data_IF_820098528310
#
_entry.id   IF_820098528310
#
_cell.length_a   1.000
_cell.length_b   1.000
_cell.length_c   1.000
_cell.angle_alpha   90.00
_cell.angle_beta   90.00
_cell.angle_gamma   90.00
#
_symmetry.space_group_name_H-M   'P 1'
#
loop_
_entity.id
_entity.type
_entity.pdbx_description
1 polymer ?
#
# COMPACT_ATOMS: atom_id res chain seq x y z
N UNK A 1 11.61 11.47 20.96
CA UNK A 1 10.33 11.75 20.56
C UNK A 1 9.16 10.99 19.31
N UNK A 2 8.30 9.83 20.09
CA UNK A 2 8.15 8.53 19.53
C UNK A 2 7.30 9.62 18.52
N UNK A 3 7.12 8.67 17.33
CA UNK A 3 6.88 8.90 15.72
C UNK A 3 5.31 8.62 16.25
N UNK A 4 4.25 9.39 15.51
CA UNK A 4 2.91 8.64 15.76
C UNK A 4 2.74 8.30 14.06
N UNK A 5 1.63 6.70 14.50
CA UNK A 5 0.90 6.51 13.35
C UNK A 5 0.83 7.23 12.18
N UNK A 6 0.64 8.53 12.19
CA UNK A 6 0.16 9.55 11.07
C UNK A 6 1.52 10.06 10.57
N UNK A 7 2.37 10.39 11.23
CA UNK A 7 3.52 10.44 10.91
C UNK A 7 4.56 9.33 9.59
N UNK A 8 4.35 8.08 10.85
CA UNK A 8 5.04 7.07 9.88
C UNK A 8 4.34 7.21 8.55
N UNK A 9 2.67 7.01 8.96
CA UNK A 9 2.07 6.84 7.33
C UNK A 9 2.42 8.12 6.44
N UNK A 10 2.54 8.98 6.52
CA UNK A 10 3.31 10.01 5.72
C UNK A 10 4.53 9.51 5.55
N UNK A 11 5.40 9.21 6.40
CA UNK A 11 6.75 9.05 5.49
C UNK A 11 7.06 7.83 4.92
N UNK A 12 6.16 6.59 5.26
CA UNK A 12 6.48 5.30 4.61
C UNK A 12 5.41 4.78 3.89
N UNK A 13 3.99 5.26 3.80
CA UNK A 13 2.93 5.22 2.71
C UNK A 13 3.41 4.75 1.02
N UNK A 14 4.28 5.75 0.53
CA UNK A 14 4.83 5.83 -1.08
C UNK A 14 5.46 4.75 -0.77
N UNK A 15 6.48 4.42 -0.05
CA UNK A 15 7.68 3.67 -0.25
C UNK A 15 7.16 2.37 0.20
N UNK A 16 6.78 1.70 0.99
CA UNK A 16 5.55 0.45 1.31
C UNK A 16 5.08 0.24 0.06
N UNK A 17 4.02 0.90 -0.52
CA UNK A 17 3.36 0.74 -1.67
C UNK A 17 4.06 0.36 -2.90
N UNK A 18 5.05 0.98 -3.62
CA UNK A 18 5.92 0.99 -4.31
C UNK A 18 6.86 -0.14 -4.31
N UNK A 19 7.22 -0.32 -3.20
CA UNK A 19 7.92 -1.68 -3.19
C UNK A 19 7.02 -3.07 -3.21
N UNK A 20 5.58 -2.93 -2.90
CA UNK A 20 4.60 -3.93 -2.77
C UNK A 20 4.05 -4.15 -4.30
N UNK A 21 4.07 -3.05 -5.01
CA UNK A 21 4.03 -2.97 -6.25
C UNK A 21 4.86 -3.81 -7.45
N UNK A 22 6.22 -3.29 -7.12
CA UNK A 22 7.31 -4.36 -7.34
C UNK A 22 7.44 -5.43 -7.49
N UNK A 23 7.03 -5.87 -6.02
CA UNK A 23 6.84 -7.17 -5.66
C UNK A 23 5.52 -7.97 -6.23
N UNK A 24 4.70 -7.77 -6.30
CA UNK A 24 3.22 -8.38 -6.13
C UNK A 24 2.93 -8.04 -8.60
N UNK A 25 3.22 -6.62 -8.45
CA UNK A 25 2.81 -6.71 -9.74
C UNK A 25 1.46 -6.45 -10.43
N UNK A 26 0.67 -5.99 -9.24
CA UNK A 26 -0.75 -5.96 -9.13
C UNK A 26 -0.84 -4.77 -8.33
N UNK A 27 -1.52 -3.64 -8.59
CA UNK A 27 -1.52 -2.43 -7.79
C UNK A 27 -2.72 -2.22 -6.76
N UNK A 28 -4.18 -3.04 -6.80
CA UNK A 28 -4.91 -3.08 -6.19
C UNK A 28 -4.35 -3.64 -5.01
N UNK A 29 -3.97 -4.89 -5.65
CA UNK A 29 -3.47 -6.02 -4.22
C UNK A 29 -2.37 -5.77 -3.43
N UNK A 30 -1.31 -4.69 -4.33
CA UNK A 30 -0.64 -4.18 -3.43
C UNK A 30 -1.03 -2.70 -2.14
N UNK A 31 -2.33 -2.05 -2.65
CA UNK A 31 -2.79 -0.92 -2.23
C UNK A 31 -3.50 -1.70 -0.89
N UNK A 32 -4.29 -2.71 -0.98
CA UNK A 32 -4.60 -3.77 -0.40
C UNK A 32 -4.32 -4.23 0.89
N UNK A 33 -2.83 -4.79 0.71
CA UNK A 33 -2.10 -5.34 1.60
C UNK A 33 -1.54 -4.51 2.25
N UNK A 34 -0.68 -3.10 1.79
CA UNK A 34 -0.38 -1.66 2.83
C UNK A 34 -1.49 -1.17 3.50
N UNK A 35 -2.95 -1.34 3.37
CA UNK A 35 -3.81 -0.64 4.11
C UNK A 35 -3.81 -1.73 5.34
N UNK A 36 -4.09 -3.04 4.97
CA UNK A 36 -4.03 -4.41 6.18
C UNK A 36 -3.16 -3.88 7.16
N UNK A 37 -1.90 -3.95 6.64
CA UNK A 37 -0.24 -3.47 7.13
C UNK A 37 -0.42 -2.44 8.38
N UNK A 38 -1.13 -1.46 7.79
CA UNK A 38 -1.29 -0.34 8.76
C UNK A 38 -2.10 -0.27 9.66
N UNK A 39 -3.69 -0.88 9.26
CA UNK A 39 -4.63 -1.26 10.45
C UNK A 39 -4.09 -1.68 11.44
N UNK A 40 -3.59 -3.18 11.18
CA UNK A 40 -2.43 -4.24 11.92
C UNK A 40 -1.48 -2.93 12.88
N UNK A 41 -1.06 -1.96 12.47
CA UNK A 41 -0.30 -1.14 13.21
C UNK A 41 -0.64 -0.13 14.55
N UNK A 42 -1.96 0.42 13.63
CA UNK A 42 -2.56 1.07 14.72
C UNK A 42 -3.76 0.28 15.77
N UNK A 43 -3.73 -0.74 15.41
CA UNK A 43 -4.17 -1.89 16.71
C UNK A 43 -2.92 -1.92 17.45
N UNK A 44 -1.34 -2.44 17.11
CA UNK A 44 -0.46 -3.33 18.07
C UNK A 44 0.19 -2.28 18.18
N UNK A 45 1.05 -0.80 17.82
CA UNK A 45 1.56 -0.24 17.84
C UNK A 45 1.01 0.80 19.15
N UNK A 46 -0.15 1.15 19.65
CA UNK A 46 -0.01 1.64 21.24
C UNK A 46 0.13 0.91 22.01
N UNK A 47 0.28 -0.34 21.90
CA UNK A 47 0.10 -1.47 23.27
C UNK A 47 2.22 -1.76 22.65
N UNK A 48 2.33 -1.89 21.73
CA UNK A 48 3.53 -3.03 21.50
C UNK A 48 4.70 -1.78 21.55
N UNK A 49 4.51 -0.30 20.82
CA UNK A 49 5.31 0.74 20.67
C UNK A 49 5.50 0.70 19.17
N UNK A 50 5.94 1.80 18.68
CA UNK A 50 6.76 2.15 17.16
C UNK A 50 8.17 1.24 16.75
N UNK A 51 7.61 0.25 16.19
CA UNK A 51 9.20 -0.50 15.35
C UNK A 51 10.05 0.61 14.97
N UNK A 52 11.65 1.23 15.71
CA UNK A 52 12.81 1.29 15.28
C UNK A 52 12.93 1.39 13.64
N UNK A 53 12.36 0.03 12.76
CA UNK A 53 11.88 0.29 11.57
C UNK A 53 11.24 -0.12 10.97
N UNK A 54 10.02 0.44 11.40
CA UNK A 54 8.69 0.94 10.97
C UNK A 54 8.31 0.61 9.67
N UNK A 55 9.46 1.21 8.51
CA UNK A 55 8.86 0.78 7.02
C UNK A 55 8.88 -0.43 6.95
N UNK A 56 10.09 -1.46 7.36
CA UNK A 56 10.51 -2.65 7.23
C UNK A 56 9.69 -3.48 7.81
N UNK A 57 8.81 -3.47 8.74
CA UNK A 57 7.86 -3.94 9.44
C UNK A 57 6.28 -3.86 8.99
N UNK A 58 6.41 -2.42 8.23
CA UNK A 58 5.25 -2.81 7.23
C UNK A 58 5.36 -3.23 6.06
N UNK A 59 6.34 -3.65 5.73
CA UNK A 59 6.41 -4.07 3.96
C UNK A 59 6.57 -5.80 4.43
N UNK A 60 7.08 -5.69 4.99
CA UNK A 60 6.87 -7.27 5.81
C UNK A 60 5.82 -8.11 6.13
N UNK A 61 4.41 -7.09 7.10
CA UNK A 61 3.53 -7.12 7.14
C UNK A 61 2.27 -7.50 6.05
N UNK A 62 2.34 -6.54 5.50
CA UNK A 62 2.17 -6.57 3.99
C UNK A 62 2.55 -7.40 3.08
N UNK A 63 3.79 -7.73 2.84
CA UNK A 63 3.75 -8.90 2.08
C UNK A 63 3.21 -10.35 2.56
N UNK A 64 2.90 -10.46 4.14
CA UNK A 64 2.75 -11.70 4.40
C UNK A 64 1.13 -11.61 4.14
N UNK A 65 0.33 -10.58 4.65
CA UNK A 65 -1.00 -10.35 4.09
C UNK A 65 -1.22 -10.64 2.18
N UNK A 66 -0.51 -10.46 1.07
CA UNK A 66 -0.69 -10.58 0.30
C UNK A 66 -0.53 -12.07 -0.38
N UNK A 67 0.49 -12.84 0.31
CA UNK A 67 0.90 -14.17 -0.02
C UNK A 67 -0.32 -14.88 0.83
N UNK A 68 -0.61 -14.63 1.78
CA UNK A 68 -1.52 -14.89 2.56
C UNK A 68 -3.37 -15.32 1.98
N UNK A 69 -3.63 -14.13 0.74
CA UNK A 69 -4.40 -13.90 0.29
C UNK A 69 -4.66 -14.50 -0.90
N UNK A 70 -3.47 -14.35 -1.72
CA UNK A 70 -2.93 -15.27 -3.08
C UNK A 70 -3.07 -16.69 -2.87
N UNK A 71 -2.30 -17.01 -1.50
CA UNK A 71 -3.22 -18.48 -1.28
C UNK A 71 -4.13 -18.88 -1.23
N UNK A 72 -5.14 -18.23 0.01
CA UNK A 72 -6.72 -18.52 -0.05
C UNK A 72 -7.14 -18.57 -1.19
N UNK A 73 -6.92 -17.35 -2.53
CA UNK A 73 -7.85 -17.31 -3.73
C UNK A 73 -7.72 -18.59 -4.07
N UNK A 74 -5.63 -19.29 -4.23
CA UNK A 74 -5.76 -20.54 -4.64
C UNK A 74 -6.53 -21.66 -4.53
N UNK A 75 -6.49 -21.54 -3.06
CA UNK A 75 -6.83 -22.91 -2.28
C UNK A 75 -8.55 -22.80 -2.51
N UNK A 76 -9.00 -21.63 -2.70
CA UNK A 76 -11.00 -21.69 -3.19
C UNK A 76 -10.49 -22.42 -4.38
N UNK A 77 -10.10 -21.54 -4.94
CA UNK A 77 -10.08 -21.89 -6.95
C UNK A 77 -9.65 -23.76 -6.89
N UNK A 78 -8.96 -23.84 -6.16
CA UNK A 78 -8.08 -25.13 -5.61
C UNK A 78 -9.15 -26.63 -5.35
N UNK A 79 -9.60 -25.87 -4.05
CA UNK A 79 -11.19 -26.63 -3.49
C UNK A 79 -12.12 -26.83 -4.79
N UNK A 80 -12.64 -26.03 -5.80
CA UNK A 80 -13.19 -26.63 -6.88
C UNK A 80 -12.28 -27.67 -7.92
N UNK A 81 -11.03 -27.75 -7.45
CA UNK A 81 -10.42 -29.25 -7.96
C UNK A 81 -9.53 -29.72 -6.92
N UNK A 82 -9.68 -29.82 -5.68
CA UNK A 82 -9.14 -31.15 -4.87
C UNK A 82 -7.32 -30.95 -4.88
N UNK A 83 -6.72 -30.38 -4.41
CA UNK A 83 -5.35 -30.92 -3.78
C UNK A 83 -5.31 -29.58 -2.40
N UNK A 84 -4.32 -30.64 -1.99
CA UNK A 84 -3.73 -29.96 -0.37
C UNK A 84 -2.60 -28.78 -0.43
N UNK A 85 -3.19 -27.52 0.29
CA UNK A 85 -1.99 -26.61 0.44
C UNK A 85 -1.30 -26.50 2.14
N UNK A 86 -0.19 -26.35 2.10
CA UNK A 86 0.52 -26.20 3.33
C UNK A 86 0.34 -24.93 3.93
N UNK A 87 0.54 -25.12 5.29
CA UNK A 87 0.05 -23.47 6.11
C UNK A 87 1.26 -23.09 6.06
N UNK A 88 1.31 -21.89 6.09
CA UNK A 88 1.84 -20.28 6.36
C UNK A 88 2.77 -20.46 7.62
N UNK A 89 4.27 -20.39 7.28
CA UNK A 89 5.30 -19.83 8.21
C UNK A 89 5.36 -18.31 8.51
N UNK A 90 4.95 -18.01 9.97
CA UNK A 90 5.65 -16.93 10.08
C UNK A 90 6.85 -16.54 9.35
N UNK A 91 7.35 -15.61 8.43
CA UNK A 91 8.71 -15.67 8.21
C UNK A 91 9.28 -14.74 8.97
N UNK A 92 10.74 -14.42 9.77
CA UNK A 92 11.08 -13.16 10.40
C UNK A 92 10.97 -12.13 9.76
N UNK A 93 10.87 -11.00 10.57
CA UNK A 93 10.78 -9.37 9.99
C UNK A 93 12.61 -9.36 9.17
N UNK A 94 12.40 -9.24 8.28
CA UNK A 94 13.37 -8.99 7.15
C UNK A 94 13.59 -7.21 7.71
N UNK A 95 15.11 -7.06 8.25
CA UNK A 95 15.49 -5.80 8.70
C UNK A 95 16.42 -4.49 7.28
N UNK A 96 15.84 -5.29 6.38
CA UNK A 96 16.79 -5.21 5.14
C UNK A 96 16.26 -3.43 4.58
N UNK A 97 16.67 -2.93 4.50
CA UNK A 97 16.73 -1.22 3.93
C UNK A 97 15.43 -1.58 3.11
N UNK A 98 14.25 -0.77 2.70
CA UNK A 98 13.40 -0.81 1.72
C UNK A 98 13.82 -0.55 0.89
N UNK A 99 14.27 -1.04 -0.51
CA UNK A 99 14.60 -0.13 -1.65
C UNK A 99 13.71 1.40 -2.34
N UNK A 100 14.03 2.60 -2.37
CA UNK A 100 13.17 3.36 -2.81
C UNK A 100 12.76 3.21 -3.65
N UNK A 101 11.58 2.43 -4.41
CA UNK A 101 11.17 2.24 -5.98
C UNK A 101 10.20 3.56 -6.57
N UNK A 102 10.49 4.55 -5.55
CA UNK A 102 9.01 5.73 -5.36
C UNK A 102 9.08 6.13 -6.90
N UNK A 103 10.97 6.26 -7.40
CA UNK A 103 10.78 7.03 -8.69
C UNK A 103 10.03 6.37 -9.98
N UNK A 104 9.80 4.97 -10.29
CA UNK A 104 9.47 4.44 -11.08
C UNK A 104 7.55 4.12 -10.42
N UNK A 105 7.00 4.49 -9.53
CA UNK A 105 5.48 4.47 -8.97
C UNK A 105 5.48 6.35 -9.51
N UNK A 106 6.32 7.33 -9.81
CA UNK A 106 6.08 8.58 -10.11
C UNK A 106 6.04 8.23 -11.62
N UNK A 107 7.01 7.43 -12.53
CA UNK A 107 6.45 7.32 -13.55
C UNK A 107 5.53 7.15 -14.21
N UNK A 108 5.01 5.96 -13.61
CA UNK A 108 3.56 5.40 -14.16
C UNK A 108 2.70 6.14 -13.23
N UNK A 109 2.20 7.04 -12.60
CA UNK A 109 1.32 8.18 -12.28
C UNK A 109 1.63 9.38 -13.09
N UNK A 110 3.09 9.58 -13.67
CA UNK A 110 2.81 10.37 -14.84
C UNK A 110 2.96 10.01 -16.10
N UNK A 111 2.23 9.05 -16.13
CA UNK A 111 1.67 8.50 -18.03
C UNK A 111 1.43 9.55 -18.64
N UNK A 112 2.04 9.66 -20.12
CA UNK A 112 1.59 10.98 -21.31
C UNK A 112 0.06 10.65 -21.22
N UNK A 113 -0.56 9.88 -21.70
CA UNK A 113 -1.51 9.15 -21.53
C UNK A 113 -2.79 9.70 -20.71
N UNK A 114 -2.34 9.96 -19.70
CA UNK A 114 -3.57 10.82 -18.76
C UNK A 114 -3.48 12.13 -18.61
N UNK A 115 -4.40 12.86 -18.36
CA UNK A 115 -4.66 14.79 -18.51
C UNK A 115 -3.62 15.09 -16.91
N UNK A 116 -2.70 16.07 -16.96
CA UNK A 116 -1.89 16.81 -16.26
C UNK A 116 -2.84 16.62 -14.97
N UNK A 117 -3.96 17.07 -14.55
CA UNK A 117 -4.94 17.02 -13.18
C UNK A 117 -4.73 15.37 -12.56
N UNK A 118 -4.84 14.69 -13.37
CA UNK A 118 -5.30 13.26 -13.40
C UNK A 118 -3.61 12.72 -12.87
N UNK A 119 -2.51 12.75 -13.45
CA UNK A 119 -1.26 12.97 -12.85
C UNK A 119 -1.13 13.08 -11.90
N UNK A 120 -1.44 14.34 -11.71
CA UNK A 120 -0.97 15.40 -9.88
C UNK A 120 -1.74 14.64 -9.18
N UNK A 121 -3.26 14.15 -9.10
CA UNK A 121 -4.11 13.78 -8.11
C UNK A 121 -3.90 12.35 -8.15
N UNK A 122 -3.31 11.27 -8.91
CA UNK A 122 -2.89 10.56 -9.05
C UNK A 122 -1.80 10.29 -8.27
N UNK A 123 -0.70 10.85 -8.66
CA UNK A 123 0.02 10.83 -7.75
C UNK A 123 0.63 11.58 -6.20
N UNK A 124 -0.58 12.43 -5.42
CA UNK A 124 -0.93 12.88 -4.62
C UNK A 124 -1.46 11.40 -3.78
N UNK A 125 -2.18 10.69 -4.37
CA UNK A 125 -3.29 10.06 -3.80
C UNK A 125 -1.98 8.77 -3.53
N UNK A 126 -1.39 7.79 -4.24
CA UNK A 126 -0.04 7.20 -4.27
C UNK A 126 0.65 7.39 -3.85
N UNK A 127 1.83 8.09 -3.94
CA UNK A 127 2.83 8.58 -2.96
C UNK A 127 2.64 9.63 -1.79
N UNK A 128 1.28 10.52 -1.88
CA UNK A 128 1.40 11.68 -0.81
C UNK A 128 0.80 10.73 0.74
N UNK A 129 0.21 9.34 -0.13
CA UNK A 129 -1.01 9.05 0.51
C UNK A 129 -2.06 10.14 1.71
N UNK A 130 -2.63 10.82 0.36
CA UNK A 130 -3.51 12.04 0.55
C UNK A 130 -4.84 11.53 0.13
N UNK A 131 -5.84 11.78 1.12
CA UNK A 131 -7.03 11.44 1.26
C UNK A 131 -7.87 11.81 -0.18
N UNK A 132 -8.70 11.20 -0.80
CA UNK A 132 -9.57 11.93 -1.86
C UNK A 132 -10.06 13.77 -1.62
N UNK A 133 -10.65 13.67 0.18
CA UNK A 133 -11.07 15.03 0.42
C UNK A 133 -10.17 15.94 0.43
N UNK A 134 -9.11 15.68 0.63
CA UNK A 134 -7.42 16.36 1.05
C UNK A 134 -7.22 17.03 -0.61
N UNK A 135 -7.27 15.71 -1.19
CA UNK A 135 -7.07 16.17 -3.00
C UNK A 135 -7.79 16.97 -3.45
N UNK A 136 -9.18 17.06 -3.40
CA UNK A 136 -10.07 17.58 -4.17
C UNK A 136 -10.34 19.17 -2.79
N UNK A 137 -9.53 19.01 -2.18
CA UNK A 137 -10.23 20.51 -1.59
C UNK A 137 -8.80 21.37 -2.30
N UNK A 138 -7.41 20.40 -2.74
CA UNK A 138 -6.17 20.89 -3.24
C UNK A 138 -6.81 21.37 -4.69
N UNK A 139 -7.55 21.20 -5.71
CA UNK A 139 -7.92 21.31 -6.64
C UNK A 139 -9.59 22.26 -6.74
N UNK A 140 -9.79 22.74 -5.57
CA UNK A 140 -11.35 23.32 -5.42
C UNK A 140 -12.44 22.53 -6.26
N UNK A 141 -12.17 21.27 -6.53
CA UNK A 141 -13.77 20.26 -6.89
C UNK A 141 -13.99 19.73 -5.25
N UNK A 142 -15.49 19.28 -5.72
CA UNK A 142 -16.12 18.66 -4.66
C UNK A 142 -15.14 17.16 -4.60
N UNK A 143 -15.49 16.30 -3.24
CA UNK A 143 -14.83 15.10 -3.38
C UNK A 143 -15.46 13.96 -4.41
N UNK A 144 -16.69 14.06 -4.63
CA UNK A 144 -17.72 13.36 -5.47
C UNK A 144 -16.87 13.41 -6.71
N UNK A 145 -16.10 14.86 -7.40
CA UNK A 145 -15.83 15.15 -8.65
C UNK A 145 -14.41 14.46 -8.86
N UNK A 146 -13.47 14.54 -7.66
CA UNK A 146 -12.00 14.23 -7.71
C UNK A 146 -12.48 12.27 -7.22
N UNK A 147 -12.86 12.06 -6.54
CA UNK A 147 -13.21 10.38 -6.72
C UNK A 147 -13.24 9.71 -8.08
N UNK A 148 -14.58 10.50 -8.98
CA UNK A 148 -14.29 10.22 -10.67
C UNK A 148 -13.25 10.42 -11.23
N UNK A 149 -12.65 11.29 -10.62
CA UNK A 149 -11.37 11.72 -11.66
C UNK A 149 -10.44 10.34 -11.52
N UNK A 150 -10.03 10.17 -10.37
CA UNK A 150 -9.13 8.69 -9.74
C UNK A 150 -9.50 7.79 -10.24
N UNK A 151 -10.94 7.29 -10.17
CA UNK A 151 -11.53 6.12 -11.13
C UNK A 151 -11.02 5.90 -12.66
N UNK A 152 -11.02 7.28 -13.02
CA UNK A 152 -10.63 7.20 -14.79
C UNK A 152 -9.73 7.16 -15.03
N UNK A 153 -8.36 7.34 -14.12
CA UNK A 153 -6.81 7.51 -14.25
C UNK A 153 -6.22 6.19 -14.23
#
# INVERSE_FOLDING_TARGET
MVATLEQVFRDQWGRVLAALIGFLGDFDLAEEAAQEAFAIAAERWPRDGVPDHSGAWLLTTARNRAVDRIRRDRTLAAKTRLLDVPEAVDDPVDETPIPDERLELIFTCCHPALATDAQVALTLRTLGGLTTGEIARAFLVSEATMAQRLVRA
#
